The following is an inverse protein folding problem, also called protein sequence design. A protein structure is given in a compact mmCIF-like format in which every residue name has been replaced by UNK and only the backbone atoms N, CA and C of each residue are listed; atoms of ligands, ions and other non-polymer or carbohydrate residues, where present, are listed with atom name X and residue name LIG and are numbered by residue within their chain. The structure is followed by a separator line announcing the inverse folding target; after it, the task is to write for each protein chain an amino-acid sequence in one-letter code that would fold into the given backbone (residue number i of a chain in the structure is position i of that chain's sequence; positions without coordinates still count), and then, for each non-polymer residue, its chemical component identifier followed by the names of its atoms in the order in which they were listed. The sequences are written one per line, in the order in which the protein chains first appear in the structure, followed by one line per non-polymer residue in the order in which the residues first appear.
data_IF_326363192171
#
_entry.id   IF_326363192171
#
_cell.length_a   1.000
_cell.length_b   1.000
_cell.length_c   1.000
_cell.angle_alpha   90.00
_cell.angle_beta   90.00
_cell.angle_gamma   90.00
#
_symmetry.space_group_name_H-M   'P 1'
#
loop_
_entity.id
_entity.type
_entity.pdbx_description
1 polymer ?
#
# COMPACT_ATOMS: atom_id res chain seq x y z
N UNK A 1 19.21 -16.92 -16.63
CA UNK A 1 19.71 -15.15 -17.19
C UNK A 1 19.66 -14.13 -15.99
N UNK A 2 18.48 -13.97 -15.40
CA UNK A 2 18.47 -13.25 -14.22
C UNK A 2 17.45 -11.73 -14.58
N UNK A 3 17.24 -10.83 -13.49
CA UNK A 3 16.77 -9.72 -13.83
C UNK A 3 17.24 -8.97 -12.52
N UNK A 4 17.60 -7.73 -13.47
CA UNK A 4 18.10 -6.32 -12.35
C UNK A 4 16.64 -5.39 -12.21
N UNK A 5 16.16 -5.45 -10.95
CA UNK A 5 14.95 -4.24 -10.73
C UNK A 5 15.28 -2.98 -10.94
N UNK A 6 14.38 -2.53 -11.94
CA UNK A 6 14.71 -0.89 -12.14
C UNK A 6 14.23 -0.05 -11.07
N UNK A 7 13.40 -0.68 -10.44
CA UNK A 7 12.73 0.80 -8.78
C UNK A 7 13.83 0.49 -7.79
N UNK A 8 14.75 -0.82 -7.78
CA UNK A 8 15.64 -0.72 -6.41
C UNK A 8 16.96 -1.34 -6.65
N UNK A 9 17.05 -1.12 -8.34
CA UNK A 9 18.53 -2.19 -8.61
C UNK A 9 19.03 -3.67 -7.88
N UNK A 10 17.79 -4.08 -7.51
CA UNK A 10 17.93 -5.67 -6.42
C UNK A 10 18.15 -6.59 -7.92
N UNK A 11 19.10 -7.65 -7.45
CA UNK A 11 19.12 -8.42 -8.62
C UNK A 11 18.24 -9.62 -8.31
N UNK A 12 17.57 -10.35 -9.29
CA UNK A 12 16.35 -11.21 -9.12
C UNK A 12 16.39 -12.17 -10.10
N UNK A 13 16.23 -13.50 -9.19
CA UNK A 13 15.82 -14.80 -9.86
C UNK A 13 14.73 -15.22 -11.09
N UNK A 14 15.75 -15.93 -12.18
CA UNK A 14 14.46 -15.70 -13.26
C UNK A 14 13.17 -16.50 -12.91
N UNK A 15 11.96 -15.73 -13.61
CA UNK A 15 10.78 -15.96 -13.46
C UNK A 15 10.15 -15.59 -12.47
N UNK A 16 10.49 -14.69 -11.41
CA UNK A 16 9.81 -13.91 -10.47
C UNK A 16 9.30 -13.01 -11.28
N UNK A 17 7.84 -13.41 -10.17
CA UNK A 17 7.05 -11.85 -11.31
C UNK A 17 6.91 -10.33 -10.27
N UNK A 18 7.54 -10.34 -8.95
CA UNK A 18 8.04 -9.06 -8.11
C UNK A 18 9.46 -9.52 -8.00
N UNK A 19 10.29 -8.08 -7.63
CA UNK A 19 11.40 -7.74 -7.02
C UNK A 19 11.25 -8.28 -5.40
N UNK A 20 12.02 -9.13 -4.93
CA UNK A 20 12.26 -9.57 -3.76
C UNK A 20 12.67 -9.10 -2.81
N UNK A 21 13.39 -7.83 -3.56
CA UNK A 21 13.72 -5.98 -2.17
C UNK A 21 12.99 -5.49 -1.94
N UNK A 22 12.16 -5.08 -3.06
CA UNK A 22 10.96 -4.05 -2.73
C UNK A 22 9.67 -4.15 -3.54
N UNK A 23 9.29 -5.86 -3.85
CA UNK A 23 8.20 -5.97 -4.33
C UNK A 23 7.40 -5.43 -5.76
N UNK A 24 8.21 -4.54 -6.63
CA UNK A 24 8.02 -3.85 -7.60
C UNK A 24 7.56 -5.16 -8.63
N UNK A 25 6.69 -5.13 -9.66
CA UNK A 25 6.68 -5.85 -10.84
C UNK A 25 7.49 -6.21 -11.62
N UNK A 26 7.81 -7.30 -12.11
CA UNK A 26 8.44 -7.43 -12.95
C UNK A 26 8.49 -6.54 -15.00
N UNK A 27 9.01 -6.23 -15.36
CA UNK A 27 8.56 -5.51 -16.77
C UNK A 27 7.75 -4.09 -16.30
N UNK A 28 7.33 -3.92 -15.02
CA UNK A 28 6.60 -2.25 -14.97
C UNK A 28 7.43 -0.96 -14.59
N UNK A 29 8.14 -0.63 -15.23
CA UNK A 29 8.46 1.41 -15.09
C UNK A 29 7.13 1.58 -14.44
N UNK A 30 7.40 2.21 -13.07
CA UNK A 30 6.18 2.71 -12.42
C UNK A 30 5.46 3.86 -13.12
N UNK A 31 4.22 3.69 -13.75
CA UNK A 31 3.27 4.15 -13.93
C UNK A 31 3.32 5.18 -12.86
N UNK A 32 3.74 6.84 -12.80
CA UNK A 32 3.35 7.46 -11.88
C UNK A 32 2.19 7.42 -11.27
N UNK A 33 1.97 7.37 -10.07
CA UNK A 33 0.77 7.60 -9.83
C UNK A 33 0.39 8.59 -10.21
N UNK A 34 -1.17 8.50 -10.73
CA UNK A 34 -1.08 9.20 -11.72
C UNK A 34 -2.56 10.62 -10.39
N UNK A 35 -2.15 11.63 -10.23
CA UNK A 35 -2.78 12.51 -8.82
C UNK A 35 -3.92 12.08 -9.00
N UNK A 36 -4.19 11.70 -7.84
CA UNK A 36 -5.57 11.21 -6.44
C UNK A 36 -6.39 12.05 -7.61
N UNK A 37 -7.08 11.29 -8.16
CA UNK A 37 -8.69 11.60 -8.19
C UNK A 37 -9.72 11.91 -7.25
N UNK A 38 -10.25 13.23 -7.38
CA UNK A 38 -11.54 13.64 -6.04
C UNK A 38 -12.00 12.56 -5.98
N UNK A 39 -12.69 10.93 -6.56
CA UNK A 39 -13.53 10.24 -5.62
C UNK A 39 -12.73 9.46 -4.70
N UNK A 40 -11.24 9.32 -4.71
CA UNK A 40 -10.05 8.47 -4.12
C UNK A 40 -10.02 9.32 -2.65
N UNK A 41 -9.88 10.37 -2.69
CA UNK A 41 -9.73 11.41 -1.76
C UNK A 41 -11.32 11.18 -0.84
N UNK A 42 -12.14 11.16 -1.53
CA UNK A 42 -13.45 10.85 -0.45
C UNK A 42 -13.74 9.75 -0.03
N UNK A 43 -13.31 8.97 -0.67
CA UNK A 43 -13.26 7.30 -0.13
C UNK A 43 -12.75 7.27 0.39
N UNK A 44 -10.99 7.53 0.75
CA UNK A 44 -10.32 7.73 1.94
C UNK A 44 -11.12 8.18 3.58
N UNK A 45 -11.80 8.98 2.76
CA UNK A 45 -12.60 9.86 4.10
C UNK A 45 -13.60 9.57 4.52
N UNK A 46 -13.87 8.68 3.66
CA UNK A 46 -15.62 7.37 4.40
C UNK A 46 -14.75 6.75 5.24
N UNK A 47 -13.78 5.89 5.35
CA UNK A 47 -13.13 4.96 6.04
C UNK A 47 -12.29 5.33 6.87
N UNK A 48 -11.06 6.55 7.24
CA UNK A 48 -11.24 7.17 8.34
C UNK A 48 -11.90 8.23 8.90
N UNK A 49 -12.48 7.82 10.28
CA UNK A 49 -12.93 8.05 11.41
C UNK A 49 -12.38 9.78 11.26
N UNK A 50 -13.42 11.29 11.33
CA UNK A 50 -13.13 12.34 11.38
C UNK A 50 -12.12 12.86 11.77
N UNK A 51 -12.00 12.71 13.08
CA UNK A 51 -11.16 12.46 14.37
C UNK A 51 -9.68 12.42 13.72
N UNK A 52 -9.50 11.47 13.60
CA UNK A 52 -8.24 11.10 12.54
C UNK A 52 -7.04 11.82 11.31
N UNK A 53 -8.98 12.24 11.33
CA UNK A 53 -8.28 12.97 9.24
C UNK A 53 -7.94 14.41 10.16
N UNK A 54 -8.84 15.04 11.00
CA UNK A 54 -8.31 16.26 11.73
C UNK A 54 -7.01 16.13 12.34
N UNK A 55 -6.46 15.17 12.96
CA UNK A 55 -5.68 14.62 13.29
C UNK A 55 -4.12 14.50 12.62
N UNK A 56 -4.81 14.29 11.59
CA UNK A 56 -3.24 13.72 10.07
C UNK A 56 -3.09 15.36 9.67
N UNK A 57 -4.10 16.37 9.35
CA UNK A 57 -4.10 17.63 8.93
C UNK A 57 -3.09 18.30 10.07
N UNK A 58 -3.65 18.21 11.24
CA UNK A 58 -3.14 19.17 12.43
C UNK A 58 -1.86 18.78 12.69
N UNK A 59 -1.33 17.50 12.46
CA UNK A 59 0.24 17.27 11.97
C UNK A 59 1.46 17.64 11.17
N UNK A 60 0.12 17.74 10.35
CA UNK A 60 0.87 18.28 8.35
C UNK A 60 1.56 16.99 7.73
N UNK A 61 0.87 15.96 8.61
CA UNK A 61 2.06 14.87 8.03
C UNK A 61 2.47 13.81 9.04
N UNK A 62 3.31 14.89 9.72
CA UNK A 62 4.54 13.54 10.38
C UNK A 62 3.89 12.96 11.38
N UNK A 63 3.45 11.83 10.95
CA UNK A 63 3.20 10.59 11.82
C UNK A 63 4.82 9.63 12.69
N UNK A 64 4.98 10.76 13.65
CA UNK A 64 5.82 10.23 14.72
C UNK A 64 5.36 8.37 14.81
N UNK A 65 6.26 7.54 14.96
CA UNK A 65 6.53 6.19 15.12
C UNK A 65 5.81 5.38 16.14
N UNK A 66 4.92 5.18 16.40
CA UNK A 66 3.80 4.84 17.82
C UNK A 66 3.32 3.49 17.57
N UNK A 67 4.10 2.91 18.78
CA UNK A 67 3.33 1.49 19.04
C UNK A 67 2.64 1.34 19.94
N UNK A 68 1.15 1.19 19.53
CA UNK A 68 -0.06 0.93 20.72
C UNK A 68 -0.36 -0.80 20.38
N UNK A 69 -0.46 -1.21 21.41
CA UNK A 69 -1.18 -2.86 21.73
C UNK A 69 -2.33 -2.42 20.93
N UNK A 70 -3.18 -3.48 19.95
CA UNK A 70 -4.29 -3.05 19.99
C UNK A 70 -5.26 -4.34 19.06
N UNK A 71 -6.24 -4.67 19.09
CA UNK A 71 -7.18 -6.02 18.86
C UNK A 71 -7.30 -5.56 17.39
N UNK A 72 -6.96 -6.73 16.75
CA UNK A 72 -7.38 -6.95 15.14
C UNK A 72 -8.29 -8.19 15.16
N UNK A 73 -9.37 -7.65 14.94
CA UNK A 73 -10.20 -8.89 14.38
C UNK A 73 -10.09 -9.13 13.11
N UNK A 74 -10.08 -10.28 12.84
CA UNK A 74 -9.76 -11.40 11.29
C UNK A 74 -11.27 -11.58 11.50
N UNK A 75 -11.73 -11.98 9.96
CA UNK A 75 -13.18 -13.01 9.49
C UNK A 75 -12.90 -13.35 8.83
N UNK A 76 -13.38 -14.24 7.89
CA UNK A 76 -13.27 -14.74 6.29
C UNK A 76 -14.55 -15.03 5.67
N UNK A 77 -14.67 -14.91 4.36
CA UNK A 77 -15.83 -14.56 3.67
C UNK A 77 -16.22 -16.09 3.12
N UNK A 78 -16.43 -17.18 4.09
CA UNK A 78 -17.30 -18.43 3.06
C UNK A 78 -18.17 -18.27 2.31
N UNK A 79 -17.94 -18.59 0.78
CA UNK A 79 -18.99 -18.48 -0.02
C UNK A 79 -19.42 -20.06 -0.84
N UNK A 80 -21.04 -20.13 0.40
CA UNK A 80 -21.45 -20.92 -0.08
C UNK A 80 -21.75 -21.14 -1.61
N UNK A 81 -21.27 -22.75 -1.72
CA UNK A 81 -21.40 -23.03 -3.07
C UNK A 81 -23.46 -23.13 -3.29
N UNK A 82 -23.81 -22.59 -4.57
CA UNK A 82 -25.55 -23.42 -4.70
C UNK A 82 -25.91 -24.74 -4.59
#
# INVERSE_FOLDING_TARGET
MAWTCQSCGGENAEGMRFCGHCGSPAGHAASAPAAPSEPATDALRSFVTGQVADRLIESGGEMTEERRLVTAPFADLSRKAC
#
